data_IF_012723971301
#
_entry.id   IF_012723971301
#
_cell.length_a   1.000
_cell.length_b   1.000
_cell.length_c   1.000
_cell.angle_alpha   90.00
_cell.angle_beta   90.00
_cell.angle_gamma   90.00
#
_symmetry.space_group_name_H-M   'P 1'
#
loop_
_entity.id
_entity.type
_entity.pdbx_description
1 polymer ?
#
# COMPACT_ATOMS: atom_id res chain seq x y z
N UNK A 1 -17.13 -58.14 19.62
CA UNK A 1 -16.77 -57.20 19.49
C UNK A 1 -16.45 -56.15 20.72
N UNK A 2 -15.50 -55.38 20.68
CA UNK A 2 -15.68 -54.54 21.51
C UNK A 2 -16.05 -53.16 21.07
N UNK A 3 -17.11 -52.58 22.24
CA UNK A 3 -18.43 -51.41 22.37
C UNK A 3 -17.29 -50.07 21.68
N UNK A 4 -18.05 -49.47 20.57
CA UNK A 4 -17.53 -47.90 20.31
C UNK A 4 -18.30 -47.12 21.06
N UNK A 5 -17.98 -46.41 21.82
CA UNK A 5 -18.91 -45.27 22.55
C UNK A 5 -19.00 -44.82 21.54
N UNK A 6 -20.46 -44.37 21.68
CA UNK A 6 -21.50 -43.24 20.90
C UNK A 6 -20.79 -42.10 21.42
N UNK A 7 -21.77 -41.07 20.70
CA UNK A 7 -21.07 -39.64 20.93
C UNK A 7 -21.71 -38.67 22.22
N UNK A 8 -23.13 -39.67 22.59
CA UNK A 8 -23.50 -39.83 23.49
C UNK A 8 -23.09 -39.79 25.20
N UNK A 9 -22.66 -41.41 25.20
CA UNK A 9 -21.52 -41.69 25.93
C UNK A 9 -20.29 -40.77 26.35
N UNK A 10 -19.57 -40.22 25.06
CA UNK A 10 -18.63 -39.33 25.34
C UNK A 10 -18.91 -37.94 25.64
N UNK A 11 -20.25 -37.39 25.41
CA UNK A 11 -20.33 -36.22 26.34
C UNK A 11 -20.87 -36.14 27.54
N UNK A 12 -21.23 -37.50 28.26
CA UNK A 12 -21.97 -37.63 29.45
C UNK A 12 -21.02 -37.96 30.22
N UNK A 13 -19.10 -38.54 29.38
CA UNK A 13 -18.09 -38.72 30.30
C UNK A 13 -17.26 -37.33 30.05
N UNK A 14 -17.78 -36.46 29.72
CA UNK A 14 -16.97 -35.21 29.87
C UNK A 14 -17.29 -34.04 30.47
N UNK A 15 -16.72 -33.97 31.37
CA UNK A 15 -16.73 -33.05 32.52
C UNK A 15 -16.41 -31.59 32.66
N UNK A 16 -16.27 -31.45 31.52
CA UNK A 16 -16.38 -29.71 31.10
C UNK A 16 -16.87 -28.73 29.68
N UNK A 17 -16.84 -27.61 29.69
CA UNK A 17 -17.12 -26.99 28.44
C UNK A 17 -16.03 -27.53 26.99
N UNK A 18 -14.63 -27.61 27.56
CA UNK A 18 -14.28 -27.91 26.24
C UNK A 18 -14.24 -29.23 26.02
N UNK A 19 -13.97 -30.25 26.73
CA UNK A 19 -14.38 -31.31 26.58
C UNK A 19 -15.19 -31.75 25.76
N UNK A 20 -16.91 -31.37 26.02
CA UNK A 20 -17.65 -31.39 25.41
C UNK A 20 -17.49 -30.15 24.20
N UNK A 21 -17.19 -29.50 23.80
CA UNK A 21 -17.04 -29.23 22.89
C UNK A 21 -15.19 -29.90 21.43
N UNK A 22 -14.90 -30.16 22.34
CA UNK A 22 -13.53 -31.31 21.60
C UNK A 22 -14.43 -32.67 21.11
N UNK A 23 -15.24 -33.25 21.77
CA UNK A 23 -16.15 -34.32 21.42
C UNK A 23 -16.76 -34.06 20.01
N UNK A 24 -17.77 -32.76 20.43
CA UNK A 24 -18.02 -31.91 19.36
C UNK A 24 -17.68 -31.85 17.98
N UNK A 25 -16.63 -31.22 17.98
CA UNK A 25 -15.95 -30.88 16.82
C UNK A 25 -14.78 -32.59 16.56
N UNK A 26 -14.47 -33.26 16.93
CA UNK A 26 -14.09 -34.15 16.27
C UNK A 26 -15.40 -35.07 15.82
N UNK A 27 -16.70 -35.29 16.33
CA UNK A 27 -17.92 -36.01 15.66
C UNK A 27 -18.59 -34.94 14.57
N UNK A 28 -18.23 -33.92 14.54
CA UNK A 28 -18.54 -33.02 12.84
C UNK A 28 -17.83 -33.22 11.96
N UNK A 29 -16.29 -33.59 12.53
CA UNK A 29 -15.32 -33.68 11.37
C UNK A 29 -14.90 -35.20 10.70
N UNK A 30 -14.65 -36.25 12.17
CA UNK A 30 -14.16 -37.57 11.59
C UNK A 30 -15.38 -38.21 12.40
N UNK A 31 -15.96 -37.72 12.72
CA UNK A 31 -17.07 -38.89 13.45
C UNK A 31 -16.83 -39.95 14.63
N UNK A 32 -15.44 -39.46 15.18
CA UNK A 32 -14.61 -40.36 15.85
C UNK A 32 -13.62 -39.92 16.68
N UNK A 33 -13.32 -40.34 17.59
CA UNK A 33 -12.43 -40.23 19.12
C UNK A 33 -10.62 -40.06 18.31
N UNK A 34 -10.67 -41.11 17.62
CA UNK A 34 -9.53 -41.23 17.08
C UNK A 34 -8.45 -40.51 16.64
N UNK A 35 -7.09 -40.50 16.94
CA UNK A 35 -6.05 -39.60 16.67
C UNK A 35 -6.31 -38.95 15.59
N UNK A 36 -6.21 -38.05 14.49
CA UNK A 36 -5.49 -37.51 13.50
C UNK A 36 -4.32 -38.54 12.47
N UNK A 37 -5.16 -38.09 11.41
CA UNK A 37 -4.39 -38.63 10.28
C UNK A 37 -3.54 -37.77 9.69
N UNK A 38 -2.24 -38.54 8.90
CA UNK A 38 -1.72 -37.35 8.35
C UNK A 38 -2.26 -36.83 6.91
N UNK A 39 -2.85 -37.95 6.42
CA UNK A 39 -4.37 -37.14 5.65
C UNK A 39 -4.70 -36.38 5.42
N UNK A 40 -5.75 -36.59 7.28
CA UNK A 40 -6.65 -35.51 7.45
C UNK A 40 -6.15 -33.91 7.54
N UNK A 41 -5.00 -34.06 8.17
CA UNK A 41 -3.96 -33.11 8.68
C UNK A 41 -4.07 -32.15 6.72
N UNK A 42 -3.36 -32.94 6.20
CA UNK A 42 -3.09 -32.37 4.55
C UNK A 42 -4.48 -31.91 4.47
N UNK A 43 -5.76 -32.64 4.20
CA UNK A 43 -6.93 -32.15 3.93
C UNK A 43 -7.20 -30.77 4.17
N UNK A 44 -7.15 -30.38 5.61
CA UNK A 44 -7.43 -29.44 6.34
C UNK A 44 -6.51 -28.31 6.10
N UNK A 45 -5.08 -28.62 5.87
CA UNK A 45 -4.16 -27.88 5.13
C UNK A 45 -4.19 -26.93 3.82
N UNK A 46 -4.67 -28.28 2.74
CA UNK A 46 -4.99 -28.20 1.82
C UNK A 46 -6.20 -27.45 1.52
N UNK A 47 -6.98 -27.38 2.30
CA UNK A 47 -8.57 -26.74 1.80
C UNK A 47 -8.47 -25.26 2.63
N UNK A 48 -7.65 -25.37 3.32
CA UNK A 48 -7.44 -23.74 4.09
C UNK A 48 -6.47 -22.94 3.46
N UNK A 49 -5.39 -23.50 2.99
CA UNK A 49 -4.56 -22.94 1.93
C UNK A 49 -5.48 -22.80 0.36
N UNK A 50 -5.52 -23.57 0.09
CA UNK A 50 -6.65 -23.17 -1.15
C UNK A 50 -8.02 -21.89 -0.64
N UNK A 51 -8.52 -22.45 -0.11
CA UNK A 51 -9.71 -21.78 0.29
C UNK A 51 -9.22 -19.72 0.20
N UNK A 52 -8.10 -19.68 1.74
CA UNK A 52 -7.57 -18.39 1.60
C UNK A 52 -6.78 -17.83 0.27
N UNK A 53 -6.30 -18.97 -0.65
CA UNK A 53 -5.92 -18.14 -1.87
C UNK A 53 -6.74 -17.83 -2.95
N UNK A 54 -7.98 -18.53 -2.83
CA UNK A 54 -8.93 -17.62 -3.75
C UNK A 54 -9.66 -16.74 -3.22
N UNK A 55 -9.59 -16.54 -1.60
CA UNK A 55 -10.08 -15.18 -1.24
C UNK A 55 -9.30 -14.30 -1.10
N UNK A 56 -7.33 -14.54 -1.50
CA UNK A 56 -6.45 -13.41 -1.57
C UNK A 56 -6.84 -13.25 -2.64
N UNK A 57 -6.93 -13.94 -3.46
CA UNK A 57 -7.07 -13.35 -5.42
C UNK A 57 -8.51 -12.69 -5.59
N UNK A 58 -8.96 -13.33 -4.98
CA UNK A 58 -10.30 -12.94 -5.30
C UNK A 58 -10.72 -11.27 -4.25
N UNK A 59 -11.01 -11.17 -3.30
CA UNK A 59 -10.67 -10.31 -2.45
C UNK A 59 -9.62 -9.74 -1.98
N UNK A 60 -8.67 -9.31 -2.76
CA UNK A 60 -7.20 -8.90 -2.79
C UNK A 60 -7.48 -7.45 -1.61
N UNK A 61 -8.10 -6.30 -2.22
CA UNK A 61 -8.10 -5.16 -1.49
C UNK A 61 -8.95 -5.61 -0.02
N UNK A 62 -9.90 -6.51 0.18
CA UNK A 62 -10.29 -6.49 1.55
C UNK A 62 -9.42 -7.39 2.30
N UNK A 63 -8.56 -8.20 1.88
CA UNK A 63 -7.67 -9.13 2.44
C UNK A 63 -6.77 -7.55 2.89
N UNK A 64 -5.90 -7.02 1.85
CA UNK A 64 -4.92 -5.98 2.51
C UNK A 64 -5.65 -5.31 3.57
N UNK A 65 -6.99 -4.83 3.30
CA UNK A 65 -7.46 -3.93 4.62
C UNK A 65 -8.19 -4.56 5.86
N UNK A 66 -8.28 -6.25 6.00
CA UNK A 66 -8.10 -6.75 7.16
C UNK A 66 -6.44 -6.90 7.98
N UNK A 67 -5.68 -7.08 6.88
CA UNK A 67 -4.50 -6.95 7.37
C UNK A 67 -4.52 -5.61 8.33
N UNK A 68 -4.15 -4.43 7.28
CA UNK A 68 -4.07 -3.10 7.95
C UNK A 68 -5.03 -3.48 9.46
N UNK A 69 -6.12 -3.60 9.59
CA UNK A 69 -7.25 -3.54 10.50
C UNK A 69 -6.85 -4.43 11.84
N UNK A 70 -6.15 -5.67 11.35
CA UNK A 70 -5.76 -6.90 12.47
C UNK A 70 -4.82 -6.18 13.01
N UNK A 71 -3.52 -5.06 12.83
CA UNK A 71 -2.72 -4.80 12.90
C UNK A 71 -2.96 -3.48 13.46
N UNK A 72 -3.99 -3.12 14.22
CA UNK A 72 -4.39 -2.20 14.76
C UNK A 72 -3.84 -1.33 15.90
N UNK A 73 -3.81 -0.30 16.27
CA UNK A 73 -3.19 0.60 16.72
C UNK A 73 -1.77 1.33 16.43
N UNK A 74 -1.67 2.51 15.44
CA UNK A 74 -0.76 3.94 15.80
C UNK A 74 0.50 3.47 15.02
N UNK A 75 0.79 2.29 15.23
CA UNK A 75 2.64 1.41 14.92
C UNK A 75 2.02 1.02 13.52
N UNK A 76 1.06 0.35 13.19
CA UNK A 76 0.91 -0.25 11.09
C UNK A 76 0.54 0.75 10.63
N UNK A 77 -0.01 2.61 11.28
CA UNK A 77 0.05 3.11 10.07
C UNK A 77 0.72 3.60 9.14
N UNK A 78 2.17 3.69 10.05
CA UNK A 78 3.28 3.97 9.95
C UNK A 78 4.03 3.13 8.85
N UNK A 79 3.90 1.84 9.54
CA UNK A 79 4.73 0.91 8.56
C UNK A 79 4.36 0.51 7.15
N UNK A 80 2.74 0.46 7.23
CA UNK A 80 2.38 0.54 5.81
C UNK A 80 2.31 1.58 4.88
N UNK A 81 2.09 2.78 5.99
CA UNK A 81 2.26 4.10 5.21
C UNK A 81 4.12 4.25 4.44
N UNK A 82 4.58 3.86 5.22
CA UNK A 82 5.99 3.70 4.73
C UNK A 82 5.91 2.48 3.73
N UNK A 83 5.27 1.53 3.61
CA UNK A 83 5.62 0.62 2.42
C UNK A 83 4.77 0.78 0.97
N UNK A 84 3.64 1.51 1.47
CA UNK A 84 2.89 2.33 0.17
C UNK A 84 4.13 3.70 -0.23
N UNK A 85 4.59 4.13 0.67
CA UNK A 85 5.26 5.39 0.20
C UNK A 85 6.68 5.16 -0.51
N UNK A 86 7.36 4.27 0.14
CA UNK A 86 8.28 3.30 -0.59
C UNK A 86 8.15 3.01 -1.86
N UNK A 87 6.96 1.79 -2.43
CA UNK A 87 7.13 1.81 -3.57
C UNK A 87 6.29 2.95 -4.20
N UNK A 88 5.00 3.45 -3.74
CA UNK A 88 5.46 4.87 -4.62
C UNK A 88 6.70 5.75 -5.16
N UNK A 89 7.80 5.98 -4.24
CA UNK A 89 8.99 6.63 -4.58
C UNK A 89 9.90 5.85 -5.43
N UNK A 90 9.76 4.57 -5.31
CA UNK A 90 11.05 3.58 -6.08
C UNK A 90 10.09 4.01 -7.15
N UNK A 91 8.63 3.29 -7.69
CA UNK A 91 8.42 3.73 -8.75
C UNK A 91 8.03 4.91 -9.49
N UNK A 92 7.89 6.24 -8.75
CA UNK A 92 7.80 7.29 -9.56
C UNK A 92 8.75 8.36 -9.18
N UNK A 93 9.70 8.24 -8.65
CA UNK A 93 10.98 8.95 -8.23
C UNK A 93 10.25 10.57 -7.28
N UNK A 94 9.79 10.24 -6.55
CA UNK A 94 8.93 11.12 -5.95
C UNK A 94 8.95 11.20 -4.57
N UNK A 95 8.81 12.56 -3.84
CA UNK A 95 8.96 11.79 -2.36
C UNK A 95 7.13 12.21 -1.76
N UNK A 96 6.67 11.20 -0.72
CA UNK A 96 5.86 11.25 -0.53
C UNK A 96 5.23 11.05 0.51
N UNK A 97 4.53 12.09 1.35
CA UNK A 97 4.44 12.52 2.79
C UNK A 97 2.92 12.12 3.38
N UNK A 98 2.34 11.35 4.28
CA UNK A 98 1.49 10.89 4.85
C UNK A 98 1.23 11.39 5.84
N UNK A 99 0.38 12.71 6.08
CA UNK A 99 -0.21 13.44 7.23
C UNK A 99 -1.29 12.51 8.32
N UNK A 100 -2.10 11.78 7.78
CA UNK A 100 -3.18 10.69 8.60
C UNK A 100 -3.53 10.00 7.82
N UNK A 101 -3.89 8.69 8.65
CA UNK A 101 -5.07 7.87 8.57
C UNK A 101 -5.29 7.07 7.45
N UNK A 102 -4.51 6.00 7.21
CA UNK A 102 -5.16 4.95 6.42
C UNK A 102 -6.62 4.29 6.64
N UNK A 103 -7.79 4.58 6.45
CA UNK A 103 -9.46 3.85 6.62
C UNK A 103 -9.67 3.28 5.57
N UNK A 104 -9.83 1.94 5.62
CA UNK A 104 -10.51 1.22 4.88
C UNK A 104 -12.12 0.85 5.00
N UNK A 105 -12.58 1.42 3.62
CA UNK A 105 -13.94 1.90 2.94
C UNK A 105 -14.24 0.11 2.53
N UNK A 106 -14.65 -0.67 3.79
CA UNK A 106 -15.01 -2.15 3.47
C UNK A 106 -16.07 -2.53 2.41
N UNK A 107 -17.11 -1.53 2.38
CA UNK A 107 -18.50 -1.52 1.72
C UNK A 107 -17.80 -1.33 -0.19
N UNK A 108 -17.27 -0.54 -0.53
CA UNK A 108 -16.39 -0.56 -1.15
C UNK A 108 -15.13 -0.96 -1.85
N UNK A 109 -14.75 -1.86 -1.28
CA UNK A 109 -13.56 -2.41 -1.00
C UNK A 109 -11.96 -1.50 -1.84
N UNK A 110 -12.44 -0.60 -0.65
CA UNK A 110 -10.94 0.92 -1.27
C UNK A 110 -10.47 1.14 -0.22
N UNK A 111 -9.07 1.19 -0.19
CA UNK A 111 -8.28 1.79 0.97
C UNK A 111 -8.20 3.39 0.79
N UNK A 112 -8.59 4.38 1.67
CA UNK A 112 -8.62 5.46 1.48
C UNK A 112 -7.20 6.04 2.52
N UNK A 113 -6.40 6.90 1.89
CA UNK A 113 -5.55 7.46 2.48
C UNK A 113 -5.75 9.58 3.01
N UNK A 114 -5.59 10.07 3.93
CA UNK A 114 -6.33 11.37 4.09
C UNK A 114 -5.15 12.36 3.90
N UNK A 115 -5.13 13.69 3.55
CA UNK A 115 -4.31 14.32 3.75
C UNK A 115 -2.44 14.29 3.14
N UNK A 116 -2.68 13.62 1.80
CA UNK A 116 -1.91 13.17 1.46
C UNK A 116 -0.71 14.60 0.58
N UNK A 117 0.21 14.74 1.16
CA UNK A 117 1.34 15.65 0.66
C UNK A 117 2.64 14.51 -0.42
N UNK A 118 2.89 15.01 -1.53
CA UNK A 118 3.42 14.65 -2.31
C UNK A 118 4.83 16.10 -2.96
N UNK A 119 5.60 15.56 -2.86
CA UNK A 119 6.75 16.92 -3.30
C UNK A 119 7.97 15.84 -3.64
N UNK A 120 8.11 16.64 -4.91
CA UNK A 120 9.78 16.74 -6.23
C UNK A 120 10.51 17.54 -5.58
N UNK A 121 11.62 18.07 -5.23
CA UNK A 121 12.44 18.91 -5.03
C UNK A 121 13.87 18.65 -5.16
N UNK A 122 15.17 19.18 -5.66
CA UNK A 122 16.50 18.46 -5.46
C UNK A 122 16.75 18.53 -4.38
N UNK A 123 17.64 17.53 -4.26
CA UNK A 123 18.60 16.99 -2.79
C UNK A 123 17.25 16.88 -2.08
N UNK A 124 16.19 16.63 -1.85
CA UNK A 124 15.24 15.31 -1.23
C UNK A 124 16.03 13.73 -1.77
N UNK A 125 16.24 13.16 -1.53
CA UNK A 125 16.89 11.97 -2.01
C UNK A 125 15.68 11.32 -1.90
N UNK A 126 15.78 10.03 -2.60
CA UNK A 126 14.52 9.82 -2.89
C UNK A 126 14.00 8.17 -2.36
N UNK A 127 13.89 8.98 -0.49
CA UNK A 127 13.63 8.66 0.47
C UNK A 127 12.13 8.95 0.67
N UNK A 128 10.87 8.20 1.00
CA UNK A 128 9.74 8.04 1.18
C UNK A 128 9.94 8.42 2.93
N UNK A 129 8.72 9.40 3.24
CA UNK A 129 8.86 9.52 4.55
C UNK A 129 7.76 9.67 5.52
N UNK A 130 7.05 8.91 6.56
CA UNK A 130 5.45 9.14 6.95
C UNK A 130 6.50 9.71 8.03
N UNK A 131 5.68 10.99 8.34
CA UNK A 131 5.32 11.94 9.60
C UNK A 131 4.24 11.95 10.06
N UNK A 132 3.49 11.83 10.94
CA UNK A 132 2.46 12.13 11.65
C UNK A 132 2.74 13.36 12.01
N UNK A 133 2.12 14.72 11.37
CA UNK A 133 2.40 16.25 11.29
C UNK A 133 1.31 16.78 10.23
N UNK A 134 0.77 17.83 10.32
CA UNK A 134 0.32 18.25 9.33
C UNK A 134 1.18 18.76 8.27
N UNK A 135 0.50 18.97 6.91
CA UNK A 135 0.98 19.04 5.61
C UNK A 135 2.05 20.52 5.51
N UNK A 136 1.62 21.16 6.25
CA UNK A 136 2.41 22.70 6.72
C UNK A 136 3.90 22.40 7.40
N UNK A 137 3.83 21.14 8.20
CA UNK A 137 5.03 20.60 8.80
C UNK A 137 5.67 19.58 7.96
N UNK A 138 4.82 19.17 7.10
CA UNK A 138 5.41 18.02 6.37
C UNK A 138 6.45 18.67 5.37
N UNK A 139 5.75 19.74 4.44
CA UNK A 139 6.64 20.88 3.56
C UNK A 139 7.64 21.67 4.18
N UNK A 140 7.73 21.56 5.85
CA UNK A 140 8.86 22.33 5.99
C UNK A 140 9.96 20.77 6.16
N UNK A 141 9.37 20.12 6.83
CA UNK A 141 10.29 18.59 7.01
C UNK A 141 10.86 18.64 5.60
N UNK A 142 10.38 18.68 4.33
CA UNK A 142 10.81 18.25 3.47
C UNK A 142 12.03 19.36 3.09
N UNK A 143 11.55 20.85 3.23
CA UNK A 143 12.19 21.97 2.95
C UNK A 143 13.12 21.84 4.20
N UNK A 144 13.62 21.94 5.33
CA UNK A 144 14.05 21.33 6.12
C UNK A 144 15.44 20.56 5.86
N UNK A 145 15.24 18.94 5.36
CA UNK A 145 16.21 18.30 4.72
C UNK A 145 16.84 18.88 3.67
N UNK A 146 16.73 20.13 3.17
CA UNK A 146 17.15 20.56 2.23
C UNK A 146 18.48 21.06 2.72
N UNK A 147 18.57 21.78 4.20
CA UNK A 147 19.55 22.62 4.57
C UNK A 147 20.08 21.61 5.47
N UNK A 148 20.23 20.79 5.72
CA UNK A 148 20.83 19.06 6.66
C UNK A 148 21.44 18.50 5.79
N UNK A 149 21.34 18.45 4.39
CA UNK A 149 21.61 17.26 3.14
C UNK A 149 22.64 17.99 2.43
N UNK A 150 22.86 19.48 2.45
CA UNK A 150 23.86 20.01 1.86
C UNK A 150 25.01 20.36 2.74
N UNK A 151 25.00 19.59 3.19
CA UNK A 151 26.48 19.40 4.84
C UNK A 151 26.79 18.48 4.40
N UNK A 152 26.51 17.35 3.93
CA UNK A 152 26.83 15.78 3.96
C UNK A 152 26.71 15.18 2.80
N UNK A 153 26.61 15.65 1.49
CA UNK A 153 26.67 15.23 0.30
C UNK A 153 28.49 15.14 0.02
N UNK A 154 29.09 14.17 0.31
CA UNK A 154 30.11 13.82 -0.37
C UNK A 154 30.35 12.24 -0.55
N UNK A 155 29.16 11.58 -1.10
CA UNK A 155 28.94 10.27 -1.62
C UNK A 155 28.16 10.43 -2.99
N UNK A 156 29.41 10.18 -3.68
CA UNK A 156 28.98 9.80 -5.43
C UNK A 156 27.47 9.45 -5.96
N UNK A 157 26.33 10.32 -5.44
CA UNK A 157 25.23 9.83 -6.46
C UNK A 157 25.00 10.97 -7.06
N UNK A 158 25.27 10.81 -8.43
CA UNK A 158 24.88 11.55 -9.54
C UNK A 158 24.17 13.50 -9.10
N UNK A 159 24.71 14.40 -8.79
CA UNK A 159 24.56 15.76 -8.83
C UNK A 159 23.52 15.76 -9.15
N UNK A 160 22.09 16.01 -8.66
CA UNK A 160 20.57 16.39 -8.77
C UNK A 160 21.06 17.93 -9.17
N UNK A 161 21.31 18.06 -10.61
CA UNK A 161 21.26 19.28 -11.84
C UNK A 161 19.95 20.18 -11.00
N UNK A 162 18.82 19.47 -10.61
CA UNK A 162 17.40 20.30 -10.57
C UNK A 162 16.36 20.45 -11.26
N UNK A 163 17.01 20.19 -12.89
CA UNK A 163 16.55 20.50 -14.00
C UNK A 163 15.10 19.86 -14.58
N UNK A 164 14.39 19.88 -13.79
CA UNK A 164 12.79 19.10 -14.22
C UNK A 164 11.96 19.93 -13.32
N UNK A 165 10.42 19.58 -13.52
CA UNK A 165 9.51 20.20 -12.60
C UNK A 165 9.38 20.04 -11.07
N UNK A 166 9.70 20.54 -10.45
CA UNK A 166 9.62 20.27 -9.15
C UNK A 166 7.79 20.43 -8.49
N UNK A 167 7.71 20.33 -7.46
CA UNK A 167 6.40 20.44 -6.92
C UNK A 167 5.70 19.81 -5.66
N UNK A 168 5.15 20.82 -5.23
CA UNK A 168 4.67 20.56 -3.99
C UNK A 168 3.04 20.60 -3.97
N UNK A 169 2.42 19.79 -3.43
CA UNK A 169 1.26 19.04 -3.83
C UNK A 169 0.22 18.49 -2.65
N UNK A 170 -1.09 18.64 -1.95
CA UNK A 170 -1.76 18.01 -1.37
C UNK A 170 -2.58 17.53 -1.72
N UNK A 171 -3.36 16.28 -0.96
CA UNK A 171 -4.62 15.79 -1.42
C UNK A 171 -5.14 15.56 -0.49
N UNK A 172 -6.36 15.87 -0.20
CA UNK A 172 -7.23 15.81 0.70
C UNK A 172 -7.56 14.40 0.97
N UNK A 173 -8.09 13.57 -0.24
CA UNK A 173 -8.29 12.08 -0.08
C UNK A 173 -8.10 11.25 -1.07
N UNK A 174 -7.13 10.19 -1.12
CA UNK A 174 -6.51 9.11 -1.82
C UNK A 174 -7.53 8.09 -1.90
N UNK A 175 -8.15 7.62 -2.84
CA UNK A 175 -8.95 6.29 -2.87
C UNK A 175 -7.97 5.42 -3.39
N UNK A 176 -7.82 3.92 -3.24
CA UNK A 176 -6.83 3.41 -4.15
C UNK A 176 -7.79 1.77 -4.26
N UNK A 177 -7.48 1.03 -4.88
CA UNK A 177 -8.65 -0.10 -4.91
C UNK A 177 -7.01 -1.05 -5.33
N UNK A 178 -6.74 -2.20 -5.02
CA UNK A 178 -5.28 -3.32 -5.22
C UNK A 178 -5.73 -4.65 -5.77
N UNK A 179 -4.89 -4.85 -7.05
CA UNK A 179 -5.23 -6.02 -7.37
C UNK A 179 -3.78 -7.20 -7.39
N UNK A 180 -3.72 -7.96 -6.78
CA UNK A 180 -2.84 -9.06 -6.77
C UNK A 180 -2.76 -9.73 -8.22
N UNK A 181 -3.71 -9.90 -9.06
CA UNK A 181 -3.35 -10.32 -10.63
C UNK A 181 -2.74 -9.53 -11.45
N UNK A 182 -3.24 -8.16 -10.86
CA UNK A 182 -2.26 -7.03 -11.77
C UNK A 182 -0.61 -7.26 -11.64
N UNK A 183 -0.59 -7.25 -10.14
CA UNK A 183 0.95 -7.36 -9.45
C UNK A 183 1.81 -8.65 -9.81
N UNK A 184 0.82 -10.04 -9.59
CA UNK A 184 1.70 -11.39 -10.35
C UNK A 184 1.91 -11.47 -11.90
N UNK A 185 0.95 -10.26 -12.59
CA UNK A 185 1.31 -10.13 -14.39
C UNK A 185 2.15 -8.95 -14.65
N UNK A 186 3.25 -8.91 -13.10
CA UNK A 186 3.57 -7.52 -13.59
C UNK A 186 3.35 -5.93 -14.01
N UNK A 187 2.03 -5.84 -13.49
CA UNK A 187 1.38 -4.45 -14.19
C UNK A 187 0.78 -3.36 -12.68
N UNK A 188 1.99 -3.92 -12.05
CA UNK A 188 2.02 -3.44 -10.42
C UNK A 188 0.95 -3.66 -9.70
N UNK A 189 0.41 -2.79 -8.19
CA UNK A 189 -0.36 -3.77 -7.68
C UNK A 189 -1.54 -2.33 -7.35
N UNK A 190 -1.53 -1.01 -7.69
CA UNK A 190 -2.08 -0.25 -7.96
C UNK A 190 -3.25 -0.41 -9.03
N UNK A 191 -4.20 -0.92 -9.18
CA UNK A 191 -5.53 -1.02 -10.20
C UNK A 191 -5.96 0.26 -10.38
N UNK A 192 -7.02 0.82 -9.39
CA UNK A 192 -7.65 2.13 -9.65
C UNK A 192 -7.56 2.77 -8.41
N UNK A 193 -7.03 4.40 -8.89
CA UNK A 193 -6.83 5.78 -8.19
C UNK A 193 -8.11 6.36 -8.25
N UNK A 194 -8.39 7.16 -7.23
CA UNK A 194 -9.50 8.59 -7.55
C UNK A 194 -8.85 9.61 -5.94
N UNK A 195 -8.69 10.40 -6.48
CA UNK A 195 -7.91 11.60 -5.87
C UNK A 195 -9.01 12.68 -5.66
N UNK A 196 -9.25 13.10 -4.61
CA UNK A 196 -9.98 14.24 -4.00
C UNK A 196 -9.32 15.71 -3.69
N UNK A 197 -9.33 17.06 -3.92
CA UNK A 197 -9.11 17.98 -3.15
C UNK A 197 -7.35 18.05 -3.33
N UNK A 198 -7.28 18.19 -4.52
CA UNK A 198 -5.74 18.95 -4.75
C UNK A 198 -5.72 20.45 -4.85
N UNK A 199 -4.47 20.71 -4.00
CA UNK A 199 -4.18 21.61 -3.73
C UNK A 199 -2.47 21.77 -3.89
N UNK A 200 -1.87 22.66 -4.79
CA UNK A 200 -0.58 22.86 -4.46
C UNK A 200 0.47 23.88 -5.49
N UNK A 201 1.49 23.77 -5.56
CA UNK A 201 2.33 24.72 -6.92
C UNK A 201 3.42 23.40 -7.41
N UNK A 202 3.16 23.45 -8.29
CA UNK A 202 3.96 23.67 -9.52
C UNK A 202 4.84 24.22 -9.94
N UNK A 203 6.65 24.22 -10.24
CA UNK A 203 7.41 25.19 -9.89
C UNK A 203 8.23 24.51 -11.27
N UNK A 204 7.95 25.49 -11.87
CA UNK A 204 9.42 25.14 -13.50
C UNK A 204 10.14 26.34 -13.85
N UNK A 205 10.58 27.26 -13.07
CA UNK A 205 11.31 28.12 -13.23
C UNK A 205 12.68 27.57 -13.49
N UNK A 206 12.87 26.44 -12.58
CA UNK A 206 14.62 26.16 -12.77
C UNK A 206 14.62 25.15 -13.91
N UNK A 207 13.33 24.98 -14.97
CA UNK A 207 13.25 23.95 -16.05
C UNK A 207 14.33 24.73 -17.24
N UNK A 208 15.16 24.37 -17.93
CA UNK A 208 16.13 24.95 -19.05
C UNK A 208 15.76 23.46 -20.30
N UNK A 209 15.26 23.86 -20.99
CA UNK A 209 15.26 23.33 -22.40
C UNK A 209 16.66 23.30 -23.33
N UNK A 210 17.76 21.71 -23.29
CA UNK A 210 18.52 21.69 -24.20
C UNK A 210 18.25 23.01 -25.75
N UNK A 211 19.28 22.96 -26.47
CA UNK A 211 19.44 23.97 -27.39
C UNK A 211 18.98 23.33 -28.72
N UNK A 212 19.55 21.92 -28.54
CA UNK A 212 19.39 20.48 -29.40
C UNK A 212 17.96 19.89 -29.74
N UNK A 213 17.61 19.68 -31.21
CA UNK A 213 16.46 19.08 -31.34
C UNK A 213 16.24 17.80 -30.88
N UNK A 214 15.36 17.77 -29.12
CA UNK A 214 15.55 16.41 -29.18
C UNK A 214 14.42 15.67 -29.42
N UNK A 215 14.18 14.34 -29.69
CA UNK A 215 12.80 14.10 -30.19
C UNK A 215 12.09 13.90 -28.49
N UNK A 216 11.01 14.44 -28.41
CA UNK A 216 9.67 14.21 -26.78
C UNK A 216 9.52 12.84 -26.59
N UNK A 217 9.44 11.96 -27.73
CA UNK A 217 9.29 10.42 -27.62
C UNK A 217 10.36 9.61 -26.70
N UNK A 218 11.76 10.04 -27.28
CA UNK A 218 13.01 9.40 -26.36
C UNK A 218 12.85 9.68 -24.58
N UNK A 219 12.16 10.33 -24.58
CA UNK A 219 11.73 10.82 -23.02
C UNK A 219 10.51 9.97 -22.38
N UNK A 220 9.45 8.62 -23.09
CA UNK A 220 8.67 8.06 -23.00
C UNK A 220 9.26 6.97 -22.32
N UNK A 221 8.64 6.93 -20.63
CA UNK A 221 9.06 5.49 -19.78
C UNK A 221 8.89 4.31 -20.54
N UNK A 222 9.69 3.56 -20.34
CA UNK A 222 9.66 2.32 -21.30
C UNK A 222 8.81 1.29 -20.27
N UNK A 223 8.19 0.50 -20.15
CA UNK A 223 7.54 -0.57 -18.93
C UNK A 223 8.61 -1.50 -18.73
N UNK A 224 8.31 -1.69 -17.37
CA UNK A 224 8.93 -2.08 -16.84
C UNK A 224 8.14 -3.12 -15.88
N UNK A 225 8.66 -4.39 -15.44
CA UNK A 225 7.31 -5.26 -14.85
C UNK A 225 7.60 -4.55 -13.01
N UNK A 226 6.40 -3.95 -12.62
CA UNK A 226 6.25 -3.05 -11.41
C UNK A 226 5.99 -1.99 -11.84
N UNK A 227 5.53 -1.52 -13.02
CA UNK A 227 5.47 -0.25 -13.21
C UNK A 227 3.70 0.14 -13.03
N UNK A 228 3.24 1.20 -12.98
CA UNK A 228 1.70 1.13 -12.60
C UNK A 228 1.08 1.61 -13.93
N UNK A 229 0.31 0.21 -13.79
CA UNK A 229 -1.08 -0.10 -15.08
C UNK A 229 -2.34 0.49 -14.28
N UNK A 230 -2.60 2.06 -14.14
CA UNK A 230 -3.99 1.81 -13.68
C UNK A 230 -4.35 1.88 -14.89
N UNK A 231 -5.53 1.05 -14.33
CA UNK A 231 -7.25 0.55 -14.93
C UNK A 231 -8.37 2.13 -14.91
N UNK A 232 -8.54 2.65 -14.07
CA UNK A 232 -9.30 3.44 -13.87
C UNK A 232 -8.41 4.53 -12.64
N UNK A 233 -8.57 5.85 -13.49
CA UNK A 233 -7.89 6.87 -12.66
C UNK A 233 -9.31 7.98 -12.98
N UNK A 234 -9.62 8.48 -11.48
CA UNK A 234 -10.69 9.65 -11.24
C UNK A 234 -9.82 10.84 -10.45
N UNK A 235 -10.13 12.27 -10.60
CA UNK A 235 -9.56 13.53 -10.16
C UNK A 235 -10.67 13.94 -9.85
N UNK A 236 -10.81 14.89 -8.45
CA UNK A 236 -11.79 15.69 -7.94
C UNK A 236 -11.61 16.89 -7.76
N UNK A 237 -11.48 18.28 -7.57
CA UNK A 237 -11.45 19.19 -7.32
C UNK A 237 -10.58 19.64 -7.27
N UNK A 238 -9.68 20.22 -8.38
CA UNK A 238 -8.33 20.76 -8.39
C UNK A 238 -8.18 21.72 -8.79
N UNK A 239 -7.25 22.70 -7.92
CA UNK A 239 -6.42 23.63 -7.89
C UNK A 239 -5.08 23.50 -7.55
N UNK A 240 -4.09 24.14 -8.93
CA UNK A 240 -2.82 23.83 -8.80
C UNK A 240 -2.17 25.96 -9.81
N UNK A 241 -1.25 26.08 -8.64
CA UNK A 241 -0.85 27.31 -8.90
C UNK A 241 0.62 26.66 -10.04
N UNK A 242 0.92 27.04 -11.11
CA UNK A 242 1.73 26.71 -12.00
C UNK A 242 2.94 27.48 -12.42
N UNK A 243 4.31 27.60 -11.74
CA UNK A 243 5.14 28.81 -12.25
C UNK A 243 6.02 28.25 -13.68
N UNK A 244 6.04 29.34 -14.47
CA UNK A 244 6.36 28.72 -15.40
C UNK A 244 7.72 29.37 -15.96
N UNK A 245 8.58 28.87 -16.30
CA UNK A 245 10.25 29.70 -16.62
C UNK A 245 10.10 30.90 -17.27
N UNK A 246 11.19 31.78 -17.22
CA UNK A 246 10.67 33.46 -17.96
C UNK A 246 10.07 34.15 -16.92
N UNK A 247 9.40 34.18 -15.87
CA UNK A 247 8.65 34.83 -15.02
C UNK A 247 7.18 35.03 -15.73
N UNK A 248 6.37 34.00 -16.49
CA UNK A 248 5.24 33.84 -16.97
C UNK A 248 3.96 32.88 -15.76
#
# INVERSE_FOLDING_TARGET
MPHRPTKEELLEAANGFWERLKVRLKWVSIRSMRPWNIDEWGAFVSWFLFGHLVWILLGTTTFFSLIILSINTVFAQETLAQWVGDYLTQSAGVSVVFESAIVPKWRDGVISFRNVFVSRRPGQGTESSVSKGSSDAAAEAAAGRQANLEKVSESDDEEDDGNYTQFDVTFSTVNVTLSFLNWWNGKGLLKDVEIKGVRGVIDRTSVTWPIEELDPLSYRHKHQPGDFEIEKFKMEDLLLTVHQPGGF
#
